data_IF_555371218210
#
_entry.id   IF_555371218210
#
_cell.length_a   1.000
_cell.length_b   1.000
_cell.length_c   1.000
_cell.angle_alpha   90.00
_cell.angle_beta   90.00
_cell.angle_gamma   90.00
#
_symmetry.space_group_name_H-M   'P 1'
#
loop_
_entity.id
_entity.type
_entity.pdbx_description
1 polymer ?
#
# COMPACT_ATOMS: atom_id res chain seq x y z
N UNK A 1 -27.84 -6.35 1.17
CA UNK A 1 -26.72 -6.69 0.46
C UNK A 1 -26.48 -8.44 0.16
N UNK A 2 -26.85 -8.55 -0.83
CA UNK A 2 -26.54 -10.17 -0.91
C UNK A 2 -25.27 -10.56 -1.27
N UNK A 3 -24.41 -10.45 -0.41
CA UNK A 3 -23.11 -11.21 -0.26
C UNK A 3 -22.85 -12.26 0.32
N UNK A 4 -22.34 -13.65 0.15
CA UNK A 4 -22.08 -14.30 0.74
C UNK A 4 -21.11 -14.28 1.97
N UNK A 5 -21.15 -14.60 3.23
CA UNK A 5 -19.99 -14.37 3.98
C UNK A 5 -19.65 -13.01 4.74
N UNK A 6 -20.89 -12.53 4.66
CA UNK A 6 -20.93 -10.66 4.77
C UNK A 6 -20.88 -10.97 6.96
N UNK A 7 -19.42 -10.25 7.12
CA UNK A 7 -19.59 -10.03 8.86
C UNK A 7 -20.08 -8.68 9.40
N UNK A 8 -20.83 -8.63 10.13
CA UNK A 8 -20.99 -7.20 10.98
C UNK A 8 -20.43 -6.76 11.80
N UNK A 9 -19.95 -5.39 11.65
CA UNK A 9 -18.84 -5.24 13.11
C UNK A 9 -17.38 -5.35 13.07
N UNK A 10 -16.79 -5.56 12.15
CA UNK A 10 -15.47 -6.38 11.95
C UNK A 10 -14.86 -5.50 12.20
N UNK A 11 -13.71 -5.69 13.72
CA UNK A 11 -12.70 -4.73 13.84
C UNK A 11 -11.12 -5.30 12.61
N UNK A 12 -10.64 -3.66 12.47
CA UNK A 12 -10.03 -3.66 11.04
C UNK A 12 -8.80 -3.62 11.48
N UNK A 13 -8.62 -3.24 12.79
CA UNK A 13 -6.86 -3.51 12.99
C UNK A 13 -6.08 -4.77 12.55
N UNK A 14 -6.29 -5.77 13.04
CA UNK A 14 -5.59 -6.95 12.48
C UNK A 14 -5.28 -6.92 10.98
N UNK A 15 -6.22 -6.64 10.04
CA UNK A 15 -5.82 -6.29 8.53
C UNK A 15 -5.13 -4.97 8.52
N UNK A 16 -4.22 -4.10 8.98
CA UNK A 16 -3.72 -3.18 8.96
C UNK A 16 -1.86 -3.70 9.07
N UNK A 17 -0.92 -2.99 8.40
CA UNK A 17 0.43 -2.96 9.03
C UNK A 17 0.39 -2.65 10.29
N UNK A 18 -0.66 -1.47 10.40
CA UNK A 18 -0.78 -0.56 11.44
C UNK A 18 -0.87 -1.06 13.03
N UNK A 19 -1.57 -2.35 12.81
CA UNK A 19 -2.25 -3.14 13.78
C UNK A 19 -3.44 -1.98 14.69
N UNK A 20 -3.93 -1.26 13.87
CA UNK A 20 -5.30 0.11 14.21
C UNK A 20 -5.96 -0.02 13.51
N UNK A 21 -7.01 0.23 13.67
CA UNK A 21 -8.25 0.37 13.09
C UNK A 21 -9.14 -0.37 14.04
N UNK A 22 -10.49 0.81 13.93
CA UNK A 22 -12.23 0.51 14.41
C UNK A 22 -12.97 -0.35 13.56
N UNK A 23 -14.02 -0.53 13.94
CA UNK A 23 -14.86 -1.31 13.07
C UNK A 23 -15.53 -0.91 11.61
N UNK A 24 -15.77 -2.20 10.88
CA UNK A 24 -16.83 -1.85 9.54
C UNK A 24 -17.90 -2.05 9.96
N UNK A 25 -18.72 -1.24 9.33
CA UNK A 25 -20.68 -1.82 9.38
C UNK A 25 -20.40 -3.48 8.86
N UNK A 26 -19.98 -2.91 7.57
CA UNK A 26 -19.80 -4.82 7.09
C UNK A 26 -18.34 -4.97 6.23
N UNK A 27 -18.15 -6.36 6.41
CA UNK A 27 -16.89 -6.47 5.62
C UNK A 27 -17.20 -8.36 5.61
N UNK A 28 -16.37 -8.25 3.80
CA UNK A 28 -15.93 -9.47 3.34
C UNK A 28 -14.74 -9.86 2.40
N UNK A 29 -14.44 -11.13 2.72
CA UNK A 29 -13.07 -11.58 2.39
C UNK A 29 -13.36 -12.29 0.70
N UNK A 30 -12.94 -11.77 -0.34
CA UNK A 30 -13.09 -11.88 -1.48
C UNK A 30 -11.80 -12.73 -1.91
N UNK A 31 -12.17 -13.90 -3.06
CA UNK A 31 -11.13 -15.15 -3.24
C UNK A 31 -10.76 -15.21 -4.66
N UNK A 32 -11.77 -14.69 -5.72
CA UNK A 32 -12.08 -14.45 -6.80
C UNK A 32 -12.42 -13.16 -7.30
N UNK A 33 -12.19 -12.82 -8.62
CA UNK A 33 -12.64 -11.77 -9.12
C UNK A 33 -13.89 -11.48 -9.20
N UNK A 34 -14.54 -12.60 -9.69
CA UNK A 34 -15.89 -13.14 -9.65
C UNK A 34 -17.12 -12.44 -8.19
N UNK A 35 -16.40 -12.71 -6.74
CA UNK A 35 -16.61 -12.62 -6.15
C UNK A 35 -16.25 -10.81 -5.31
N UNK A 36 -15.11 -10.07 -6.28
CA UNK A 36 -14.77 -8.59 -5.62
C UNK A 36 -15.73 -7.84 -6.70
N UNK A 37 -16.47 -8.29 -7.58
CA UNK A 37 -17.44 -7.45 -8.31
C UNK A 37 -18.39 -7.46 -7.83
N UNK A 38 -19.20 -8.88 -7.25
CA UNK A 38 -19.97 -9.26 -6.86
C UNK A 38 -20.63 -8.25 -5.74
N UNK A 39 -19.32 -8.05 -4.59
CA UNK A 39 -19.31 -7.50 -3.78
C UNK A 39 -19.56 -5.81 -3.85
N UNK A 40 -18.76 -5.30 -4.84
CA UNK A 40 -18.77 -3.92 -5.55
C UNK A 40 -19.99 -3.75 -5.99
N UNK A 41 -20.57 -4.35 -6.95
CA UNK A 41 -21.96 -4.14 -7.07
C UNK A 41 -22.80 -3.92 -6.28
N UNK A 42 -23.17 -5.02 -5.51
CA UNK A 42 -23.66 -5.03 -4.51
C UNK A 42 -23.83 -3.29 -3.69
N UNK A 43 -22.56 -3.56 -3.08
CA UNK A 43 -22.20 -1.92 -2.63
C UNK A 43 -22.65 -0.65 -3.37
N UNK A 44 -22.48 -0.06 -4.47
CA UNK A 44 -22.97 0.14 -5.65
C UNK A 44 -24.47 0.66 -5.88
N UNK A 45 -25.22 -0.74 -5.68
CA UNK A 45 -26.38 -0.81 -6.09
C UNK A 45 -27.37 -0.18 -4.72
N UNK A 46 -26.95 -0.90 -3.66
CA UNK A 46 -27.18 -0.39 -2.39
C UNK A 46 -27.35 1.05 -2.12
N UNK A 47 -26.00 1.70 -2.67
CA UNK A 47 -25.67 2.84 -2.09
C UNK A 47 -24.63 3.07 -0.79
N UNK A 48 -24.53 1.97 -0.68
CA UNK A 48 -23.09 2.01 0.30
C UNK A 48 -21.80 2.39 0.24
N UNK A 49 -21.34 3.07 0.87
CA UNK A 49 -19.92 3.24 1.04
C UNK A 49 -18.84 2.18 0.71
N UNK A 50 -17.94 2.12 0.29
CA UNK A 50 -16.93 0.70 0.19
C UNK A 50 -15.61 1.04 -0.27
N UNK A 51 -14.60 0.31 0.76
CA UNK A 51 -13.37 0.60 0.78
C UNK A 51 -12.78 -1.03 -0.06
N UNK A 52 -11.70 -1.12 -0.88
CA UNK A 52 -11.07 -2.11 -0.72
C UNK A 52 -10.07 -2.30 -0.39
N UNK A 53 -9.78 -3.14 0.34
CA UNK A 53 -8.64 -3.52 1.56
C UNK A 53 -7.61 -4.05 0.70
N UNK A 54 -6.36 -4.15 0.46
CA UNK A 54 -5.03 -5.30 0.62
C UNK A 54 -4.04 -5.40 1.73
N UNK A 55 -3.05 -5.13 1.72
CA UNK A 55 -2.34 -5.52 2.61
C UNK A 55 -2.27 -4.44 3.94
N UNK A 56 -3.58 -3.57 3.64
CA UNK A 56 -3.38 -2.47 4.68
C UNK A 56 -2.24 -1.72 5.35
N UNK A 57 -0.88 -0.88 4.38
CA UNK A 57 0.12 -1.07 4.61
C UNK A 57 0.20 0.60 4.42
N UNK A 58 -0.47 1.41 3.78
CA UNK A 58 -0.38 2.73 3.32
C UNK A 58 -1.35 3.37 3.53
N UNK A 59 -2.01 3.13 4.92
CA UNK A 59 -3.44 3.77 5.42
C UNK A 59 -3.48 3.74 6.77
N UNK A 60 -4.37 4.60 7.26
CA UNK A 60 -4.69 4.60 8.69
C UNK A 60 -5.93 4.43 9.21
N UNK A 61 -6.78 3.11 9.32
CA UNK A 61 -8.58 3.31 9.76
C UNK A 61 -8.20 3.80 11.18
N UNK A 62 -9.67 5.01 11.09
CA UNK A 62 -9.84 5.72 12.14
C UNK A 62 -9.98 5.09 13.20
N UNK A 63 -10.04 5.20 14.85
CA UNK A 63 -10.72 4.83 16.05
C UNK A 63 -12.67 4.52 15.81
N UNK A 64 -13.14 4.99 15.02
CA UNK A 64 -14.68 5.08 14.40
C UNK A 64 -14.70 4.16 13.55
N UNK A 65 -13.34 3.85 12.66
CA UNK A 65 -13.74 2.56 11.58
C UNK A 65 -14.49 3.38 10.33
N UNK A 66 -14.74 2.35 9.62
CA UNK A 66 -15.22 2.44 8.31
C UNK A 66 -17.03 2.23 8.02
N UNK A 67 -17.77 3.43 7.85
CA UNK A 67 -19.29 3.34 7.83
C UNK A 67 -19.45 2.72 6.28
N UNK A 68 -19.21 1.59 6.16
CA UNK A 68 -20.11 1.20 4.70
C UNK A 68 -19.19 -0.74 4.51
N UNK A 69 -18.87 -1.07 3.59
CA UNK A 69 -18.34 -2.32 3.27
C UNK A 69 -16.84 -1.66 3.12
N UNK A 70 -16.18 -2.66 4.04
CA UNK A 70 -15.30 -2.97 3.64
C UNK A 70 -14.61 -4.74 3.11
N UNK A 71 -14.19 -4.39 1.72
CA UNK A 71 -13.79 -5.56 0.63
C UNK A 71 -12.02 -6.05 0.81
N UNK A 72 -11.94 -6.82 1.58
CA UNK A 72 -10.60 -7.74 1.90
C UNK A 72 -10.35 -8.42 0.28
N UNK A 73 -9.55 -7.94 -0.07
CA UNK A 73 -9.07 -8.59 -1.53
C UNK A 73 -8.20 -9.42 -1.59
N UNK A 74 -8.68 -11.15 -1.71
CA UNK A 74 -7.52 -11.67 -1.71
C UNK A 74 -7.12 -12.60 -3.10
N UNK A 75 -7.70 -12.27 -3.82
CA UNK A 75 -7.96 -12.98 -4.93
C UNK A 75 -6.66 -13.29 -5.58
N UNK A 76 -6.13 -14.08 -5.45
CA UNK A 76 -4.47 -14.45 -5.84
C UNK A 76 -4.34 -14.77 -7.43
N UNK A 77 -4.72 -15.39 -8.07
CA UNK A 77 -4.42 -16.07 -9.62
C UNK A 77 -3.53 -15.27 -9.83
N UNK A 78 -2.36 -16.25 -10.42
CA UNK A 78 -1.29 -16.09 -11.11
C UNK A 78 -0.96 -16.56 -12.30
N UNK A 79 -0.61 -16.00 -13.70
CA UNK A 79 -0.62 -17.25 -15.03
C UNK A 79 0.67 -16.28 -15.53
N UNK A 80 1.06 -17.81 -15.58
CA UNK A 80 2.38 -16.87 -16.53
C UNK A 80 2.57 -17.45 -17.78
N UNK A 81 2.82 -16.39 -18.62
CA UNK A 81 2.41 -16.48 -20.50
C UNK A 81 3.84 -16.72 -21.14
N UNK A 82 3.59 -17.10 -22.19
CA UNK A 82 5.44 -16.98 -23.35
C UNK A 82 5.66 -15.55 -23.29
N UNK A 83 6.72 -15.25 -23.81
CA UNK A 83 7.37 -13.87 -23.99
C UNK A 83 7.37 -13.32 -22.46
N UNK A 84 7.89 -13.84 -21.61
CA UNK A 84 8.80 -13.25 -20.19
C UNK A 84 7.26 -12.45 -19.80
N UNK A 85 5.67 -13.08 -19.85
CA UNK A 85 4.78 -12.15 -19.41
C UNK A 85 4.23 -13.15 -18.12
N UNK A 86 3.71 -11.88 -16.92
CA UNK A 86 2.80 -12.79 -15.75
C UNK A 86 1.69 -11.55 -15.68
N UNK A 87 0.55 -12.55 -15.84
CA UNK A 87 -0.58 -12.19 -14.98
C UNK A 87 -1.00 -11.83 -13.58
N UNK A 88 -1.12 -11.26 -13.27
CA UNK A 88 -1.65 -11.43 -11.59
C UNK A 88 -3.04 -10.62 -11.34
N UNK A 89 -3.73 -11.35 -10.30
CA UNK A 89 -5.21 -10.94 -9.95
C UNK A 89 -4.56 -9.62 -8.65
N UNK A 90 -5.53 -8.42 -8.62
CA UNK A 90 -5.39 -7.87 -7.65
C UNK A 90 -5.05 -7.91 -6.45
N UNK A 91 -5.75 -8.87 -5.83
CA UNK A 91 -5.45 -9.33 -4.74
C UNK A 91 -3.94 -9.80 -4.07
N UNK A 92 -3.39 -10.51 -5.23
CA UNK A 92 -1.88 -11.27 -5.08
C UNK A 92 -0.95 -10.34 -4.39
N UNK A 93 -0.31 -11.25 -3.34
CA UNK A 93 0.77 -10.05 -2.27
C UNK A 93 2.15 -10.03 -3.48
N UNK A 94 2.62 -9.06 -3.55
CA UNK A 94 3.75 -8.60 -4.27
C UNK A 94 4.95 -9.77 -3.89
N UNK A 95 5.15 -10.06 -2.79
CA UNK A 95 6.32 -10.52 -2.28
C UNK A 95 6.21 -11.63 -3.02
N UNK A 96 5.08 -12.52 -2.68
CA UNK A 96 4.81 -14.01 -3.23
C UNK A 96 4.98 -13.59 -4.80
N UNK A 97 4.67 -12.64 -5.68
CA UNK A 97 5.07 -13.04 -6.95
C UNK A 97 6.50 -12.75 -7.45
N UNK A 98 7.35 -12.04 -6.20
CA UNK A 98 8.86 -12.11 -6.61
C UNK A 98 9.11 -13.16 -6.28
N UNK A 99 8.79 -14.03 -5.73
CA UNK A 99 9.85 -15.63 -5.11
C UNK A 99 9.11 -16.58 -6.73
N UNK A 100 7.88 -16.30 -7.12
CA UNK A 100 7.22 -17.34 -8.17
C UNK A 100 8.36 -16.51 -9.17
N UNK A 101 8.38 -15.04 -9.75
CA UNK A 101 9.15 -15.03 -10.84
C UNK A 101 10.79 -14.78 -10.37
N UNK A 102 11.54 -14.79 -9.41
CA UNK A 102 12.40 -15.12 -9.03
C UNK A 102 12.89 -16.76 -9.48
N UNK A 103 12.12 -17.54 -9.02
CA UNK A 103 12.25 -19.10 -9.10
C UNK A 103 12.32 -19.61 -10.90
N UNK A 104 11.65 -18.71 -11.60
CA UNK A 104 11.21 -18.73 -13.23
C UNK A 104 12.47 -17.96 -13.92
N UNK A 105 13.46 -17.54 -13.07
CA UNK A 105 14.59 -16.29 -13.79
C UNK A 105 14.29 -15.38 -14.47
N UNK A 106 12.62 -14.49 -14.22
CA UNK A 106 12.16 -13.56 -14.74
C UNK A 106 11.87 -12.53 -13.60
N UNK A 107 12.91 -10.90 -13.99
CA UNK A 107 13.43 -9.96 -13.19
C UNK A 107 12.62 -9.20 -13.71
N UNK A 108 12.09 -7.91 -12.55
CA UNK A 108 11.46 -6.60 -12.98
C UNK A 108 10.80 -6.48 -11.41
N UNK A 109 10.57 -7.49 -10.76
CA UNK A 109 9.94 -7.24 -9.24
C UNK A 109 10.90 -7.05 -8.14
N UNK A 110 11.33 -7.84 -8.26
CA UNK A 110 12.93 -7.62 -6.84
C UNK A 110 13.37 -6.54 -6.54
N UNK A 111 12.69 -5.18 -6.93
CA UNK A 111 13.18 -4.35 -6.47
C UNK A 111 12.22 -3.97 -5.25
N UNK A 112 10.75 -4.51 -5.41
CA UNK A 112 9.82 -3.99 -4.26
C UNK A 112 9.83 -5.38 -3.14
N UNK A 113 11.04 -6.03 -3.16
CA UNK A 113 11.20 -6.91 -2.01
C UNK A 113 11.25 -6.43 -0.63
N UNK A 114 10.02 -6.95 0.42
CA UNK A 114 9.91 -6.26 1.85
C UNK A 114 8.84 -5.13 1.68
N UNK A 115 8.30 -4.92 0.82
CA UNK A 115 7.28 -4.17 0.42
C UNK A 115 6.09 -4.74 0.65
N UNK A 116 5.39 -4.58 1.79
CA UNK A 116 3.76 -5.24 2.28
C UNK A 116 2.97 -4.41 0.78
N UNK A 117 2.63 -4.66 -0.18
CA UNK A 117 1.79 -4.68 -1.14
C UNK A 117 0.89 -5.62 -1.60
N UNK A 118 0.00 -5.25 -2.26
CA UNK A 118 -1.01 -6.63 -2.62
C UNK A 118 -0.55 -5.47 -4.38
N UNK A 119 -0.85 -6.19 -5.37
CA UNK A 119 -0.95 -6.02 -7.03
C UNK A 119 -1.80 -4.58 -7.44
N UNK A 120 -2.97 -4.74 -6.48
CA UNK A 120 -4.22 -3.66 -6.20
C UNK A 120 -3.42 -2.45 -5.83
N UNK A 121 -2.90 -2.57 -4.54
CA UNK A 121 -2.49 -1.59 -3.65
C UNK A 121 -1.32 -0.80 -4.49
N UNK A 122 -0.36 -1.73 -5.28
CA UNK A 122 0.62 -1.11 -5.99
C UNK A 122 0.71 -0.46 -7.28
N UNK A 123 -0.54 -0.89 -8.10
CA UNK A 123 -1.12 0.21 -8.99
C UNK A 123 -1.77 1.24 -8.71
N UNK A 124 -2.42 1.30 -7.29
CA UNK A 124 -2.86 2.62 -6.43
C UNK A 124 -2.13 3.30 -6.41
N UNK A 125 -0.63 3.17 -5.55
CA UNK A 125 0.37 4.15 -5.23
C UNK A 125 1.35 4.20 -6.01
N UNK A 126 1.29 3.34 -7.28
CA UNK A 126 2.45 3.20 -8.26
C UNK A 126 3.42 3.14 -7.36
N UNK A 127 3.66 1.48 -6.37
CA UNK A 127 4.53 0.68 -5.95
C UNK A 127 6.14 0.95 -6.17
N UNK A 128 7.07 2.03 -5.50
CA UNK A 128 8.51 2.34 -6.32
C UNK A 128 9.45 1.39 -5.32
N UNK A 129 10.52 1.97 -5.59
CA UNK A 129 11.71 1.38 -4.44
C UNK A 129 13.16 1.84 -5.18
N UNK A 130 13.73 2.13 -4.43
CA UNK A 130 15.48 2.13 -4.91
C UNK A 130 15.91 1.50 -6.10
N UNK A 131 16.73 1.44 -6.84
CA UNK A 131 17.06 0.51 -7.44
C UNK A 131 18.67 -0.39 -7.04
N UNK A 132 19.09 -1.14 -7.46
CA UNK A 132 19.85 -1.51 -6.63
C UNK A 132 21.38 -1.02 -6.13
N UNK A 133 21.87 -0.46 -7.32
CA UNK A 133 22.52 0.72 -7.27
C UNK A 133 22.57 2.18 -6.60
N UNK A 134 20.87 1.96 -6.04
CA UNK A 134 20.75 2.99 -5.32
C UNK A 134 20.69 5.05 -5.98
N UNK A 135 21.04 4.67 -7.37
CA UNK A 135 21.07 5.88 -8.06
C UNK A 135 19.60 6.05 -8.80
N UNK A 136 18.45 5.58 -8.38
CA UNK A 136 16.83 6.07 -9.44
C UNK A 136 15.75 5.51 -8.60
N UNK A 137 14.89 5.86 -8.77
CA UNK A 137 13.57 4.85 -8.25
C UNK A 137 13.35 4.54 -9.62
N UNK A 138 12.52 2.98 -9.28
CA UNK A 138 12.04 2.26 -9.78
C UNK A 138 10.64 1.81 -9.62
N UNK A 139 10.09 2.14 -10.25
CA UNK A 139 8.30 1.95 -10.81
C UNK A 139 7.83 0.75 -10.94
N UNK A 140 6.51 -0.26 -10.60
CA UNK A 140 5.69 -0.54 -10.80
C UNK A 140 5.59 -0.59 -12.29
N UNK A 141 5.26 0.95 -12.74
CA UNK A 141 4.43 1.09 -13.92
C UNK A 141 6.15 0.90 -15.00
N UNK A 142 7.04 0.62 -14.88
CA UNK A 142 7.93 0.28 -16.01
C UNK A 142 7.55 -1.32 -16.47
N UNK A 143 7.47 -1.88 -15.59
CA UNK A 143 6.88 -3.43 -16.28
C UNK A 143 5.27 -3.62 -16.74
N UNK A 144 4.06 -2.46 -16.27
CA UNK A 144 2.90 -2.63 -16.90
C UNK A 144 2.66 -2.87 -18.31
N UNK A 145 2.15 -4.03 -18.29
CA UNK A 145 1.55 -4.01 -19.65
C UNK A 145 0.55 -3.68 -20.23
N UNK A 146 -0.67 -3.73 -19.72
CA UNK A 146 -2.16 -3.61 -19.53
C UNK A 146 -2.89 -4.60 -18.38
N UNK A 147 -3.92 -3.65 -18.17
CA UNK A 147 -4.70 -4.18 -16.62
C UNK A 147 -6.06 -4.63 -17.40
N UNK A 148 -6.84 -5.57 -16.69
CA UNK A 148 -7.98 -5.69 -16.97
C UNK A 148 -8.92 -4.86 -15.84
N UNK A 149 -9.86 -3.92 -15.80
CA UNK A 149 -10.65 -3.57 -14.94
C UNK A 149 -12.21 -3.02 -14.98
N UNK A 150 -12.46 -2.65 -13.95
CA UNK A 150 -14.20 -2.89 -13.81
C UNK A 150 -14.32 -1.18 -13.35
N UNK A 151 -14.54 -0.62 -14.70
CA UNK A 151 -14.80 0.89 -14.19
C UNK A 151 -16.42 1.09 -13.45
N UNK A 152 -16.20 2.47 -12.91
CA UNK A 152 -17.11 2.79 -11.99
C UNK A 152 -18.64 2.85 -12.57
N UNK A 153 -18.59 2.87 -13.99
CA UNK A 153 -19.93 2.67 -14.75
C UNK A 153 -20.34 1.53 -14.84
N UNK A 154 -19.90 0.32 -14.27
CA UNK A 154 -19.88 -1.15 -14.28
C UNK A 154 -19.80 -2.11 -15.98
N UNK A 155 -18.67 -1.53 -16.60
CA UNK A 155 -18.25 -2.13 -17.62
C UNK A 155 -16.81 -2.24 -17.79
N UNK A 156 -16.49 -3.44 -17.99
CA UNK A 156 -15.36 -4.28 -18.25
C UNK A 156 -14.50 -3.62 -19.22
N UNK A 157 -13.23 -3.16 -19.18
CA UNK A 157 -11.98 -2.47 -20.05
C UNK A 157 -10.61 -3.18 -19.44
N UNK A 158 -9.57 -3.13 -20.59
CA UNK A 158 -8.16 -3.37 -20.65
C UNK A 158 -7.36 -2.23 -20.98
N UNK A 159 -6.98 -2.11 -20.19
CA UNK A 159 -6.25 -0.42 -20.52
C UNK A 159 -5.04 -0.68 -20.50
N UNK A 160 -3.66 0.01 -21.11
CA UNK A 160 -2.57 0.28 -20.75
C UNK A 160 -2.15 0.74 -19.41
N UNK A 161 -0.63 1.04 -19.43
CA UNK A 161 -0.24 1.73 -18.09
C UNK A 161 -0.68 3.09 -18.24
N UNK A 162 -0.42 3.77 -19.55
CA UNK A 162 -0.60 5.56 -19.74
C UNK A 162 -2.28 5.68 -18.90
N UNK A 163 -3.03 4.95 -19.25
CA UNK A 163 -4.24 4.73 -18.39
C UNK A 163 -4.11 5.26 -16.89
N UNK A 164 -3.79 5.03 -15.94
CA UNK A 164 -3.49 5.14 -14.76
C UNK A 164 -2.83 6.50 -14.49
N UNK A 165 -2.34 7.10 -15.27
CA UNK A 165 -1.37 8.19 -15.40
C UNK A 165 -0.54 8.36 -14.19
N UNK A 166 0.38 7.12 -14.05
CA UNK A 166 1.39 7.72 -12.60
C UNK A 166 2.46 8.39 -12.65
N UNK A 167 2.24 8.81 -11.24
CA UNK A 167 3.51 9.40 -10.80
C UNK A 167 3.61 9.08 -9.24
N UNK A 168 4.56 9.79 -8.67
CA UNK A 168 5.15 9.84 -7.50
C UNK A 168 3.74 9.53 -6.42
N UNK A 169 3.66 8.34 -5.73
CA UNK A 169 3.07 8.00 -5.28
C UNK A 169 1.39 8.50 -5.65
N UNK A 170 0.95 8.36 -6.63
CA UNK A 170 0.13 8.36 -7.38
C UNK A 170 -0.28 7.46 -8.66
N UNK A 171 -1.85 7.34 -9.01
CA UNK A 171 -2.51 7.07 -9.96
C UNK A 171 -4.13 7.77 -10.04
N UNK A 172 -4.57 7.58 -11.20
CA UNK A 172 -5.76 8.12 -11.83
C UNK A 172 -6.92 7.54 -10.41
N UNK A 173 -6.69 6.15 -10.07
CA UNK A 173 -7.55 5.68 -9.25
C UNK A 173 -8.01 6.33 -7.44
N UNK A 174 -6.58 7.23 -7.80
CA UNK A 174 -6.98 8.33 -6.37
C UNK A 174 -8.41 9.39 -6.68
N UNK A 175 -8.74 9.19 -8.05
CA UNK A 175 -9.72 10.23 -7.95
C UNK A 175 -11.07 9.83 -8.63
N UNK A 176 -11.10 8.25 -8.96
CA UNK A 176 -11.54 7.40 -9.75
C UNK A 176 -12.06 6.17 -8.79
N UNK A 177 -13.76 5.62 -9.14
CA UNK A 177 -13.93 4.50 -8.41
C UNK A 177 -13.36 3.01 -9.04
N UNK A 178 -12.62 3.46 -10.17
CA UNK A 178 -12.51 2.74 -10.73
C UNK A 178 -11.20 1.70 -10.21
N UNK A 179 -11.83 -0.40 -10.81
CA UNK A 179 -11.44 -1.24 -9.75
C UNK A 179 -10.09 -2.04 -10.77
N UNK A 180 -8.90 -2.30 -9.83
CA UNK A 180 -7.97 -2.94 -11.11
C UNK A 180 -8.71 -4.56 -10.69
N UNK A 181 -8.71 -5.90 -11.41
CA UNK A 181 -9.05 -6.78 -11.15
C UNK A 181 -7.84 -7.86 -11.31
N UNK A 182 -6.93 -7.53 -12.67
CA UNK A 182 -5.87 -8.06 -12.75
C UNK A 182 -4.82 -7.39 -13.85
N UNK A 183 -3.67 -7.25 -13.54
CA UNK A 183 -2.17 -6.61 -14.62
C UNK A 183 -1.59 -7.74 -15.09
N UNK A 184 -1.17 -7.24 -16.30
CA UNK A 184 -0.12 -7.72 -17.04
C UNK A 184 0.77 -7.54 -17.00
N UNK A 185 2.18 -7.96 -16.99
CA UNK A 185 3.54 -7.14 -16.69
C UNK A 185 4.19 -8.06 -17.77
N UNK A 186 5.13 -6.80 -18.35
CA UNK A 186 6.41 -7.48 -19.34
C UNK A 186 7.57 -7.32 -18.18
N UNK A 187 7.51 -8.67 -18.31
CA UNK A 187 9.47 -8.90 -17.23
C UNK A 187 10.94 -8.92 -18.41
N UNK A 188 12.25 -9.47 -17.89
CA UNK A 188 13.08 -10.05 -18.62
C UNK A 188 13.82 -10.90 -18.36
N UNK A 189 14.24 -11.80 -18.82
CA UNK A 189 15.26 -12.71 -18.37
C UNK A 189 16.03 -12.59 -17.72
N UNK A 190 16.93 -12.98 -16.40
CA UNK A 190 17.59 -13.04 -16.06
C UNK A 190 18.05 -14.41 -14.82
N UNK A 191 19.10 -14.72 -14.57
CA UNK A 191 19.88 -15.61 -13.93
C UNK A 191 19.08 -15.49 -12.55
N UNK A 192 18.61 -16.23 -11.80
CA UNK A 192 18.26 -16.47 -10.65
C UNK A 192 18.82 -15.72 -9.53
N UNK A 193 19.75 -15.92 -9.42
CA UNK A 193 21.13 -15.68 -8.49
C UNK A 193 21.00 -14.08 -8.50
N UNK A 194 21.17 -13.52 -10.11
CA UNK A 194 21.16 -12.30 -9.80
C UNK A 194 20.11 -11.24 -9.32
N UNK A 195 18.88 -11.97 -9.48
CA UNK A 195 17.29 -11.87 -8.65
C UNK A 195 17.30 -12.00 -7.10
N UNK A 196 18.28 -12.99 -6.80
CA UNK A 196 18.25 -12.96 -5.52
C UNK A 196 19.18 -12.62 -4.78
N UNK A 197 20.09 -11.64 -5.46
CA UNK A 197 21.25 -10.75 -5.20
C UNK A 197 20.39 -9.50 -4.53
N UNK A 198 19.74 -9.16 -6.10
CA UNK A 198 18.50 -7.71 -5.40
C UNK A 198 18.01 -7.65 -4.36
N UNK A 199 17.19 -8.78 -4.00
CA UNK A 199 15.87 -9.47 -2.95
C UNK A 199 17.02 -9.27 -1.97
N UNK A 200 18.15 -9.67 -1.43
CA UNK A 200 19.02 -9.97 -0.68
C UNK A 200 19.07 -8.48 0.08
N UNK A 201 19.92 -7.57 -1.29
CA UNK A 201 20.06 -6.31 -1.03
C UNK A 201 19.09 -5.10 0.00
N UNK A 202 17.92 -5.59 -1.20
CA UNK A 202 16.69 -4.69 -0.34
C UNK A 202 16.13 -4.95 0.96
N UNK A 203 16.18 -6.31 1.08
CA UNK A 203 15.50 -7.10 2.51
C UNK A 203 17.30 -6.23 3.62
N UNK A 204 18.02 -6.64 3.15
CA UNK A 204 19.15 -5.90 4.06
C UNK A 204 18.86 -4.30 4.59
N UNK A 205 19.08 -4.22 3.27
CA UNK A 205 18.96 -2.47 3.30
C UNK A 205 17.20 -1.88 4.40
N UNK A 206 16.20 -2.20 4.08
CA UNK A 206 15.21 -2.37 4.70
C UNK A 206 15.53 -2.55 6.19
N UNK A 207 16.18 -4.05 6.66
CA UNK A 207 16.36 -4.22 8.09
C UNK A 207 17.20 -3.26 8.77
N UNK A 208 18.22 -2.58 7.88
CA UNK A 208 19.05 -1.60 8.48
C UNK A 208 18.52 -0.34 8.81
N UNK A 209 17.52 0.17 7.55
CA UNK A 209 17.03 1.79 7.90
C UNK A 209 15.78 1.83 8.01
N UNK A 210 14.74 0.86 8.46
CA UNK A 210 13.36 0.83 8.75
C UNK A 210 13.36 0.15 10.11
N UNK A 211 11.93 0.63 10.90
CA UNK A 211 11.62 -0.10 12.05
C UNK A 211 10.77 -1.54 11.03
N UNK A 212 11.09 -2.64 11.49
CA UNK A 212 10.80 -3.75 11.17
C UNK A 212 9.05 -4.06 11.58
N UNK A 213 8.13 -4.63 10.97
CA UNK A 213 6.92 -4.74 11.47
C UNK A 213 6.66 -5.54 12.05
N UNK A 214 7.24 -6.47 12.29
CA UNK A 214 6.97 -7.25 13.41
C UNK A 214 7.05 -7.03 15.26
N UNK A 215 8.16 -5.85 15.31
CA UNK A 215 8.25 -5.97 16.42
C UNK A 215 7.99 -3.77 16.42
N UNK A 216 7.75 -3.30 15.84
CA UNK A 216 7.08 -2.07 15.66
C UNK A 216 5.87 -1.52 14.28
N UNK A 217 4.62 -2.22 14.64
CA UNK A 217 3.51 -1.56 13.43
C UNK A 217 3.65 -0.86 13.18
N UNK A 218 3.60 -0.34 11.82
CA UNK A 218 3.97 0.85 11.06
C UNK A 218 2.58 0.86 9.54
N UNK A 219 2.27 1.85 9.17
CA UNK A 219 2.01 1.81 7.63
C UNK A 219 3.25 2.66 6.95
N UNK A 220 4.41 2.63 7.04
CA UNK A 220 5.44 2.81 6.17
C UNK A 220 6.06 4.48 6.46
N UNK A 221 6.52 5.37 5.46
CA UNK A 221 7.08 6.76 5.88
C UNK A 221 5.49 7.51 5.69
N UNK A 222 5.51 8.27 6.78
CA UNK A 222 4.11 9.16 6.63
C UNK A 222 4.05 10.31 6.06
N UNK A 223 5.63 11.02 5.71
CA UNK A 223 4.97 12.45 5.03
C UNK A 223 6.11 12.00 3.11
N UNK A 224 5.63 12.57 2.35
CA UNK A 224 5.41 12.79 1.47
C UNK A 224 7.61 13.48 1.34
N UNK A 225 8.22 13.26 0.66
CA UNK A 225 9.39 14.32 0.18
C UNK A 225 9.10 15.92 -0.26
N UNK A 226 10.23 16.95 0.61
CA UNK A 226 10.03 18.02 0.58
C UNK A 226 11.19 18.44 -0.58
N UNK A 227 11.00 19.22 -1.72
CA UNK A 227 12.02 19.56 -2.38
C UNK A 227 12.51 18.32 -2.60
N UNK A 228 12.59 17.22 -3.09
CA UNK A 228 13.17 16.23 -3.32
C UNK A 228 14.16 15.36 -1.71
N UNK A 229 14.17 15.74 -0.78
CA UNK A 229 14.73 15.48 0.29
C UNK A 229 13.37 14.52 1.08
N UNK A 230 14.01 13.55 1.43
CA UNK A 230 13.05 13.12 2.52
C UNK A 230 12.74 13.39 3.47
N UNK A 231 10.95 13.64 4.04
CA UNK A 231 10.69 14.18 4.91
C UNK A 231 11.65 13.81 6.36
N UNK A 232 11.56 12.64 6.93
CA UNK A 232 13.09 12.44 7.95
C UNK A 232 13.61 13.16 8.46
N UNK A 233 14.36 13.60 7.62
CA UNK A 233 15.76 14.63 7.69
C UNK A 233 15.44 15.61 8.49
N UNK A 234 14.26 16.14 7.96
CA UNK A 234 13.36 17.61 8.85
C UNK A 234 12.74 17.30 9.96
N UNK A 235 12.34 16.58 9.95
CA UNK A 235 11.56 15.87 10.84
C UNK A 235 12.71 15.44 12.87
N UNK A 236 13.86 14.75 12.07
CA UNK A 236 15.61 15.10 12.57
C UNK A 236 16.13 15.84 13.16
N UNK A 237 15.97 17.03 12.46
CA UNK A 237 16.49 18.09 12.63
C UNK A 237 15.83 18.82 13.28
N UNK A 238 14.14 19.11 13.70
CA UNK A 238 13.41 19.60 14.51
C UNK A 238 13.58 18.96 15.55
N UNK A 239 14.28 17.98 15.75
CA UNK A 239 14.53 17.09 17.21
C UNK A 239 13.10 16.34 17.65
N UNK A 240 12.00 15.58 16.85
CA UNK A 240 11.04 15.14 17.11
C UNK A 240 11.45 13.69 17.25
N UNK A 241 12.38 12.85 16.79
CA UNK A 241 13.03 11.34 17.43
C UNK A 241 12.84 11.34 18.27
N UNK A 242 11.65 9.75 18.37
CA UNK A 242 10.78 9.18 19.63
C UNK A 242 9.89 10.50 20.57
N UNK A 243 9.78 11.50 19.92
CA UNK A 243 8.23 11.64 20.80
C UNK A 243 7.33 11.21 20.46
N UNK A 244 6.27 10.89 21.54
CA UNK A 244 5.36 10.09 21.64
C UNK A 244 3.74 10.86 22.01
N UNK A 245 2.90 10.21 21.64
CA UNK A 245 1.32 11.00 21.93
C UNK A 245 0.88 9.38 22.41
N UNK A 246 0.04 8.92 23.49
CA UNK A 246 -0.27 7.86 23.79
C UNK A 246 0.43 6.63 23.16
N UNK A 247 0.01 5.75 23.03
CA UNK A 247 0.37 4.87 22.01
C UNK A 247 1.41 4.69 20.97
N UNK A 248 1.24 6.03 20.16
CA UNK A 248 1.97 6.49 18.96
C UNK A 248 3.70 7.09 19.50
N UNK A 249 4.57 6.55 18.29
CA UNK A 249 6.06 7.07 18.55
C UNK A 249 6.30 7.40 17.33
N UNK A 250 7.46 8.39 17.37
CA UNK A 250 8.32 8.64 15.92
C UNK A 250 9.33 7.77 16.05
N UNK A 251 9.67 7.11 15.40
CA UNK A 251 10.46 5.66 15.41
C UNK A 251 12.27 6.71 15.49
N UNK A 252 12.47 5.87 16.59
CA UNK A 252 14.14 5.91 16.63
C UNK A 252 15.09 5.62 15.51
N UNK A 253 14.44 4.54 14.77
CA UNK A 253 15.26 4.23 13.78
C UNK A 253 15.14 4.93 12.73
N UNK A 254 14.00 5.44 11.98
CA UNK A 254 13.35 6.45 10.70
C UNK A 254 12.66 7.40 11.08
N UNK A 255 12.75 8.54 11.34
CA UNK A 255 12.06 9.91 11.89
C UNK A 255 10.65 9.97 10.97
N UNK A 256 10.53 9.74 9.71
CA UNK A 256 9.33 9.80 8.73
C UNK A 256 8.42 8.13 8.89
N UNK A 257 9.18 7.62 10.07
CA UNK A 257 7.72 5.92 10.45
C UNK A 257 7.42 7.08 11.81
N UNK A 258 6.38 6.49 11.79
CA UNK A 258 4.91 6.58 13.38
C UNK A 258 5.34 5.36 13.68
N UNK A 259 5.26 4.35 15.08
CA UNK A 259 5.45 3.54 14.82
C UNK A 259 4.59 3.07 16.26
N UNK A 260 2.93 2.11 16.29
CA UNK A 260 2.21 1.81 17.13
C UNK A 260 2.89 0.91 18.09
N UNK A 261 3.42 1.52 19.73
CA UNK A 261 3.81 0.47 20.53
C UNK A 261 3.13 -0.37 21.21
N UNK A 262 2.23 -0.70 21.08
CA UNK A 262 1.63 -1.82 21.41
C UNK A 262 0.03 -1.56 21.42
N UNK A 263 -0.58 -0.11 21.81
CA UNK A 263 -1.46 0.13 22.42
C UNK A 263 -2.45 1.63 21.47
N UNK A 264 -1.32 1.67 20.77
CA UNK A 264 -1.75 3.45 19.97
C UNK A 264 -3.16 3.46 18.86
N UNK A 265 -3.61 4.59 19.31
CA UNK A 265 -5.26 4.85 18.88
C UNK A 265 -4.63 5.76 17.14
N UNK A 266 -5.78 5.76 16.80
CA UNK A 266 -5.88 6.18 15.07
C UNK A 266 -5.69 7.71 15.33
N UNK A 267 -6.16 7.98 16.43
CA UNK A 267 -6.08 9.44 16.89
C UNK A 267 -4.96 10.02 17.82
N UNK A 268 -4.42 9.35 18.17
CA UNK A 268 -2.50 9.30 18.88
C UNK A 268 -1.83 9.88 17.36
N UNK A 269 -1.78 8.75 16.34
CA UNK A 269 -1.29 9.19 15.22
C UNK A 269 -1.43 10.26 14.64
N UNK A 270 -3.03 10.54 14.73
CA UNK A 270 -3.12 11.80 13.75
C UNK A 270 -2.75 13.00 14.67
N UNK A 271 -2.62 13.40 16.05
CA UNK A 271 -2.49 14.23 16.64
C UNK A 271 -0.90 14.12 16.58
N UNK A 272 -0.03 13.35 16.55
CA UNK A 272 1.30 13.23 16.24
C UNK A 272 1.75 13.71 15.21
N UNK A 273 1.27 13.34 14.06
CA UNK A 273 1.23 14.27 12.82
C UNK A 273 1.06 15.59 12.81
N UNK A 274 0.07 16.45 13.29
CA UNK A 274 -0.48 17.38 13.26
C UNK A 274 1.10 18.12 14.15
N UNK A 275 1.06 17.34 15.39
CA UNK A 275 2.65 18.12 16.12
C UNK A 275 3.87 18.52 15.59
N UNK A 276 3.84 17.14 14.26
CA UNK A 276 5.04 16.98 13.80
C UNK A 276 5.33 18.09 12.49
N UNK A 277 4.31 18.30 11.72
CA UNK A 277 3.71 19.84 10.84
C UNK A 277 3.89 20.32 11.35
N UNK A 278 3.49 20.92 12.49
CA UNK A 278 3.41 21.91 12.98
C UNK A 278 4.85 22.80 13.69
N UNK A 279 5.79 21.63 14.33
CA UNK A 279 6.97 21.53 14.58
C UNK A 279 7.74 21.98 13.72
N UNK A 280 8.02 21.32 12.33
CA UNK A 280 8.79 21.25 11.32
C UNK A 280 8.73 22.75 10.58
N UNK A 281 7.56 23.21 10.53
CA UNK A 281 6.77 24.36 10.06
C UNK A 281 7.45 25.40 11.01
N UNK A 282 7.05 25.15 12.30
CA UNK A 282 7.88 26.20 13.19
C UNK A 282 9.22 26.16 13.24
N UNK A 283 10.11 25.28 13.07
CA UNK A 283 11.29 25.41 13.47
C UNK A 283 12.41 25.43 12.18
N UNK A 284 12.04 25.07 11.50
CA UNK A 284 12.40 25.28 10.04
C UNK A 284 11.86 25.88 8.97
N UNK A 285 10.68 26.33 8.83
CA UNK A 285 9.99 27.00 7.72
C UNK A 285 9.22 25.96 6.76
N UNK A 286 9.48 24.28 6.36
CA UNK A 286 9.08 23.56 5.99
C UNK A 286 7.13 23.36 6.18
N UNK A 287 6.72 22.90 5.50
CA UNK A 287 5.48 22.45 5.43
C UNK A 287 5.40 20.92 4.85
N UNK A 288 5.37 20.04 6.15
CA UNK A 288 5.12 18.28 5.70
C UNK A 288 3.46 18.23 5.11
N UNK A 289 3.47 17.53 4.02
CA UNK A 289 2.25 16.68 3.59
C UNK A 289 2.42 15.54 3.91
N UNK A 290 0.80 14.81 4.67
CA UNK A 290 0.74 12.90 4.88
C UNK A 290 1.05 12.72 3.62
N UNK A 291 1.79 11.25 3.19
CA UNK A 291 1.41 10.64 2.33
C UNK A 291 0.79 9.34 2.44
N UNK A 292 0.34 9.05 3.58
CA UNK A 292 -0.67 8.00 4.27
C UNK A 292 -2.18 8.39 3.99
N UNK A 293 -2.86 7.44 4.15
CA UNK A 293 -4.36 7.68 3.54
C UNK A 293 -4.90 7.51 4.73
N UNK A 294 -5.75 8.36 5.63
CA UNK A 294 -6.37 8.32 6.29
C UNK A 294 -8.05 7.74 5.97
N UNK A 295 -8.57 6.42 6.85
CA UNK A 295 -9.72 6.17 6.08
C UNK A 295 -10.80 5.41 7.28
N UNK A 296 -12.00 6.51 7.10
CA UNK A 296 -12.75 6.40 7.98
C UNK A 296 -13.49 7.71 8.59
N UNK A 297 -14.15 7.58 9.61
CA UNK A 297 -14.62 8.68 10.32
C UNK A 297 -14.03 9.06 11.35
N UNK A 298 -13.55 10.39 11.44
CA UNK A 298 -12.81 11.00 12.37
C UNK A 298 -13.24 11.64 13.70
#
# INVERSE_FOLDING_TARGET
>A
MNIPNLEKNKILAPFTTYKIGGPADFFVEVYSIDELINSVSEARSNKIPYFLLGCGANILITDRGFRGLVIHNLANKIIFHEAERVSAESGVVVADLIEKCRDLGLSGFEHFAGIPSTIGGAMWQNLHFLSSDRKRTVFIEEIVRRSRIYKEEGIFSTVGADYFQFGYDKSILHGRKDIVLQVTFQLTPKPKEEIQSVIDANIAWRIEKHPQLQEYPSCGSVFRKVDGIGAGRYIEQAGLKGMRIGGAEVSKKHSNFIVNTGNAKASDVIELIRNIQEEVKRKLGYSLEPEIAIVGEL
#
